data_IF_822707060939
#
_entry.id   IF_822707060939
#
_cell.length_a   1.000
_cell.length_b   1.000
_cell.length_c   1.000
_cell.angle_alpha   90.00
_cell.angle_beta   90.00
_cell.angle_gamma   90.00
#
_symmetry.space_group_name_H-M   'P 1'
#
loop_
_entity.id
_entity.type
_entity.pdbx_description
1 polymer ?
#
# COMPACT_ATOMS: atom_id res chain seq x y z
N UNK A 1 36.24 -3.24 18.58
CA UNK A 1 35.13 -4.30 17.94
C UNK A 1 33.72 -3.75 18.07
N UNK A 2 32.89 -3.18 16.92
CA UNK A 2 31.87 -3.54 16.63
C UNK A 2 31.19 -4.10 17.60
N UNK A 3 30.59 -3.89 18.24
CA UNK A 3 29.80 -4.74 19.73
C UNK A 3 28.85 -5.52 18.82
N UNK A 4 28.10 -6.59 19.93
CA UNK A 4 27.15 -7.43 19.52
C UNK A 4 25.92 -6.71 18.84
N UNK A 5 25.59 -5.67 18.83
CA UNK A 5 24.54 -4.54 17.94
C UNK A 5 25.13 -4.23 16.43
N UNK A 6 26.58 -5.20 16.39
CA UNK A 6 26.94 -4.98 14.82
C UNK A 6 26.14 -5.85 13.91
N UNK A 7 26.13 -5.49 12.45
CA UNK A 7 25.00 -6.40 11.36
C UNK A 7 25.38 -7.58 11.73
N UNK A 8 24.57 -8.76 10.95
CA UNK A 8 24.91 -9.95 10.60
C UNK A 8 26.12 -10.15 9.43
N UNK A 9 27.15 -11.26 9.36
CA UNK A 9 27.89 -11.26 7.88
C UNK A 9 26.96 -11.47 6.50
N UNK A 10 25.13 -12.27 7.51
CA UNK A 10 24.58 -12.50 6.01
C UNK A 10 23.81 -11.39 5.70
N UNK A 11 23.18 -9.95 6.17
CA UNK A 11 23.05 -8.71 5.65
C UNK A 11 24.33 -8.24 5.53
N UNK A 12 25.41 -8.12 5.72
CA UNK A 12 26.76 -7.61 4.80
C UNK A 12 26.60 -8.48 3.45
N UNK A 13 26.74 -9.41 3.15
CA UNK A 13 26.96 -10.00 1.60
C UNK A 13 25.44 -9.67 0.98
N UNK A 14 24.49 -9.32 1.42
CA UNK A 14 23.36 -9.10 1.04
C UNK A 14 24.20 -7.22 0.48
N UNK A 15 23.88 -6.54 1.14
CA UNK A 15 24.23 -5.21 0.76
C UNK A 15 25.60 -5.11 -0.26
N UNK A 16 26.76 -6.01 -0.04
CA UNK A 16 27.55 -6.12 -1.06
C UNK A 16 27.06 -6.58 -2.74
N UNK A 17 26.02 -7.74 -2.78
CA UNK A 17 25.57 -8.16 -3.68
C UNK A 17 24.73 -6.89 -4.58
N UNK A 18 23.82 -5.77 -3.43
CA UNK A 18 23.32 -5.04 -4.32
C UNK A 18 24.37 -3.62 -4.31
N UNK A 19 25.76 -3.69 -3.83
CA UNK A 19 26.22 -3.23 -4.17
C UNK A 19 27.07 -3.00 -5.61
N UNK A 20 27.42 -4.08 -5.69
CA UNK A 20 27.79 -4.79 -7.19
C UNK A 20 27.13 -4.67 -8.49
N UNK A 21 25.62 -4.71 -8.13
CA UNK A 21 24.47 -4.61 -9.01
C UNK A 21 24.66 -2.97 -9.60
N UNK A 22 24.97 -2.54 -9.14
CA UNK A 22 25.20 -0.90 -8.93
C UNK A 22 24.54 0.11 -8.13
N UNK A 23 23.87 -0.46 -7.35
CA UNK A 23 22.53 -0.25 -6.49
C UNK A 23 23.35 0.73 -5.11
N UNK A 24 23.97 1.60 -4.99
CA UNK A 24 24.36 1.95 -3.85
C UNK A 24 23.75 2.40 -2.77
N UNK A 25 22.28 2.38 -2.97
CA UNK A 25 21.07 3.09 -1.98
C UNK A 25 21.05 2.18 -1.03
N UNK A 26 20.91 2.69 0.16
CA UNK A 26 21.05 2.44 1.98
C UNK A 26 19.65 2.56 2.66
N UNK A 27 18.53 3.13 1.25
CA UNK A 27 17.71 3.02 1.82
C UNK A 27 16.73 1.48 1.69
N UNK A 28 16.17 1.35 2.61
CA UNK A 28 15.18 0.29 2.52
C UNK A 28 14.03 0.47 1.60
N UNK A 29 14.03 -0.86 0.76
CA UNK A 29 13.59 -0.80 -0.31
C UNK A 29 11.57 -0.96 0.52
N UNK A 30 10.67 -0.36 -0.59
CA UNK A 30 9.25 -0.75 -0.01
C UNK A 30 9.05 -2.03 0.51
N UNK A 31 8.62 -2.06 1.65
CA UNK A 31 8.22 -3.42 2.00
C UNK A 31 7.03 -3.82 1.14
N UNK A 32 6.95 -4.88 1.14
CA UNK A 32 6.22 -5.79 0.36
C UNK A 32 4.81 -5.88 1.26
N UNK A 33 3.90 -4.59 0.96
CA UNK A 33 2.45 -4.37 1.54
C UNK A 33 1.52 -5.73 1.10
N UNK A 34 0.94 -6.34 1.63
CA UNK A 34 0.21 -7.80 1.25
C UNK A 34 -0.85 -7.20 0.01
N UNK A 35 -0.71 -7.09 -0.83
CA UNK A 35 -1.14 -6.44 -1.77
C UNK A 35 -2.66 -7.15 -1.89
N UNK A 36 -3.88 -6.43 -1.20
CA UNK A 36 -4.97 -6.74 -1.36
C UNK A 36 -5.49 -6.64 -2.65
N UNK A 37 -6.02 -7.93 -3.52
CA UNK A 37 -6.18 -7.89 -4.90
C UNK A 37 -7.61 -6.63 -4.74
N UNK A 38 -8.16 -5.97 -4.07
CA UNK A 38 -9.47 -5.38 -4.75
C UNK A 38 -8.99 -4.17 -5.42
N UNK A 39 -9.28 -4.45 -6.46
CA UNK A 39 -9.46 -3.51 -7.91
C UNK A 39 -10.20 -2.07 -7.11
N UNK A 40 -9.35 -1.39 -6.71
CA UNK A 40 -9.93 0.10 -6.64
C UNK A 40 -10.73 1.07 -7.55
N UNK A 41 -10.91 0.59 -8.73
CA UNK A 41 -11.80 1.39 -9.45
C UNK A 41 -12.55 0.92 -9.40
N UNK A 42 -12.97 -0.10 -8.74
CA UNK A 42 -14.90 -0.60 -8.69
C UNK A 42 -15.38 0.32 -7.16
N UNK A 43 -15.31 0.42 -6.07
CA UNK A 43 -15.66 1.04 -5.08
C UNK A 43 -15.07 2.80 -5.38
N UNK A 44 -14.03 3.34 -6.48
CA UNK A 44 -14.04 4.47 -6.91
C UNK A 44 -15.41 4.91 -7.64
N UNK A 45 -15.33 4.24 -8.77
CA UNK A 45 -17.02 4.31 -9.56
C UNK A 45 -18.00 4.76 -8.74
N UNK A 46 -18.29 3.70 -7.51
CA UNK A 46 -19.50 3.40 -6.46
C UNK A 46 -19.62 4.56 -6.00
N UNK A 47 -18.55 5.31 -4.79
CA UNK A 47 -18.67 6.75 -4.41
C UNK A 47 -18.49 7.68 -5.48
N UNK A 48 -18.05 7.65 -6.49
CA UNK A 48 -17.89 8.85 -7.31
C UNK A 48 -19.91 8.85 -7.89
N UNK A 49 -20.37 7.75 -7.97
CA UNK A 49 -21.81 7.57 -8.30
C UNK A 49 -22.72 8.51 -7.12
N UNK A 50 -22.37 7.95 -6.43
CA UNK A 50 -23.45 7.92 -4.70
C UNK A 50 -21.84 8.47 -4.02
N UNK A 51 -21.58 9.75 -3.44
CA UNK A 51 -20.92 9.81 -2.12
C UNK A 51 -21.16 9.53 -0.73
N UNK A 52 -22.80 9.36 -0.59
CA UNK A 52 -23.00 9.19 0.45
C UNK A 52 -23.23 7.70 0.76
N UNK A 53 -22.54 6.60 0.11
CA UNK A 53 -22.49 5.41 -0.16
C UNK A 53 -21.54 4.56 1.55
N UNK A 54 -22.54 3.96 2.22
CA UNK A 54 -22.02 3.94 3.50
C UNK A 54 -20.96 2.02 3.21
N UNK A 55 -19.86 2.29 4.17
CA UNK A 55 -18.59 1.19 4.07
C UNK A 55 -19.35 -0.05 3.85
N UNK A 56 -20.22 -0.61 5.21
CA UNK A 56 -20.88 -1.37 4.61
C UNK A 56 -21.52 -2.44 3.61
N UNK A 57 -22.51 -0.84 3.61
CA UNK A 57 -22.87 -0.90 1.84
C UNK A 57 -21.75 -1.15 0.52
N UNK A 58 -20.60 -0.97 0.53
CA UNK A 58 -19.79 -1.14 -0.50
C UNK A 58 -18.92 -2.47 -0.24
N UNK A 59 -18.80 -3.12 1.09
CA UNK A 59 -18.62 -4.11 1.68
C UNK A 59 -19.60 -5.85 1.19
N UNK A 60 -20.72 -5.02 1.55
CA UNK A 60 -21.70 -6.21 0.99
C UNK A 60 -22.03 -6.56 -0.75
N UNK A 61 -22.13 -5.13 -1.16
CA UNK A 61 -21.93 -5.44 -3.10
C UNK A 61 -20.53 -5.67 -3.57
N UNK A 62 -19.14 -6.03 -3.00
CA UNK A 62 -18.19 -6.32 -3.03
C UNK A 62 -17.60 -7.66 -2.51
N UNK A 63 -18.67 -7.78 -1.50
CA UNK A 63 -18.40 -9.52 -1.01
C UNK A 63 -16.89 -9.18 -0.11
N UNK A 64 -15.97 -7.96 0.28
CA UNK A 64 -15.68 -7.46 1.29
C UNK A 64 -16.04 -7.32 2.73
N UNK A 65 -14.97 -7.59 3.88
CA UNK A 65 -15.61 -7.43 4.35
C UNK A 65 -15.64 -5.93 5.05
N UNK A 66 -16.06 -5.10 6.05
CA UNK A 66 -16.64 -4.06 6.33
C UNK A 66 -15.97 -3.12 6.51
N UNK A 67 -14.16 -3.86 7.44
CA UNK A 67 -13.40 -3.22 7.55
C UNK A 67 -12.23 -3.18 6.67
N UNK A 68 -12.16 -3.40 5.68
CA UNK A 68 -11.48 -3.55 4.42
C UNK A 68 -12.01 -2.74 3.30
N UNK A 69 -13.64 -2.55 3.19
CA UNK A 69 -14.50 -2.11 2.82
C UNK A 69 -13.98 -0.25 3.21
N UNK A 70 -14.01 -0.38 4.79
CA UNK A 70 -13.89 1.08 5.56
C UNK A 70 -12.17 1.51 5.11
N UNK A 71 -11.42 0.67 4.76
CA UNK A 71 -9.94 1.13 4.30
C UNK A 71 -9.54 1.50 3.30
N UNK A 72 -10.79 0.87 2.34
CA UNK A 72 -10.57 1.30 1.09
C UNK A 72 -11.21 2.35 0.82
N UNK A 73 -12.31 2.78 1.47
CA UNK A 73 -12.60 4.05 1.17
C UNK A 73 -12.12 5.25 1.94
N UNK A 74 -10.96 4.73 2.92
CA UNK A 74 -10.37 6.05 3.34
C UNK A 74 -9.38 6.41 2.41
N UNK A 75 -8.76 5.06 1.68
CA UNK A 75 -7.47 5.34 0.85
C UNK A 75 -7.94 6.13 -0.41
N UNK A 76 -9.42 5.38 -1.05
CA UNK A 76 -9.94 6.43 -1.92
C UNK A 76 -9.93 8.02 -1.57
N UNK A 77 -10.65 8.11 -0.56
CA UNK A 77 -10.67 10.04 -0.33
C UNK A 77 -9.45 10.32 0.03
N UNK A 78 -8.06 9.98 0.52
CA UNK A 78 -6.99 10.51 0.71
C UNK A 78 -6.25 10.45 -1.01
N UNK A 79 -7.03 9.66 -1.63
CA UNK A 79 -6.68 9.79 -3.53
C UNK A 79 -7.51 10.53 -4.02
N UNK A 80 -8.74 11.00 -3.69
CA UNK A 80 -10.01 12.08 -4.14
C UNK A 80 -9.29 13.42 -4.20
N UNK A 81 -8.92 13.69 -2.57
CA UNK A 81 -8.19 14.55 -2.61
C UNK A 81 -7.16 15.06 -3.31
N UNK A 82 -6.70 13.80 -3.91
CA UNK A 82 -5.11 14.59 -4.42
C UNK A 82 -5.95 14.24 -6.18
N UNK A 83 -6.75 13.70 -6.38
CA UNK A 83 -6.98 13.11 -7.91
C UNK A 83 -8.48 13.84 -8.21
N UNK A 84 -8.04 15.52 -7.76
CA UNK A 84 -8.94 16.61 -8.35
C UNK A 84 -8.76 16.70 -10.54
N UNK A 85 -8.97 15.69 -10.82
CA UNK A 85 -8.67 15.42 -12.18
C UNK A 85 -9.25 14.76 -12.89
N UNK A 86 -10.54 14.01 -12.51
CA UNK A 86 -11.73 13.57 -13.04
C UNK A 86 -12.71 14.45 -13.06
N UNK A 87 -13.00 15.82 -13.81
CA UNK A 87 -14.02 16.15 -14.50
C UNK A 87 -14.73 15.92 -15.86
#
# INVERSE_FOLDING_TARGET
MFGEDAITARTCQRWFVKFCLGDLSLKDELRSERSSDVHYEVPCCMIGKDPKLISSEVGFKLGIHQTTALDHIKRLNFVSKLCVLCQ
#
